data_IF_575853415089
#
_entry.id   IF_575853415089
#
_cell.length_a   1.000
_cell.length_b   1.000
_cell.length_c   1.000
_cell.angle_alpha   90.00
_cell.angle_beta   90.00
_cell.angle_gamma   90.00
#
_symmetry.space_group_name_H-M   'P 1'
#
loop_
_entity.id
_entity.type
_entity.pdbx_description
1 polymer ?
#
# COMPACT_ATOMS: atom_id res chain seq x y z
N UNK A 1 59.15 -10.07 -5.43
CA UNK A 1 58.38 -9.04 -6.74
C UNK A 1 57.57 -10.25 -7.45
N UNK A 2 55.82 -9.52 -6.10
CA UNK A 2 54.64 -9.87 -7.18
C UNK A 2 53.78 -9.86 -6.15
N UNK A 3 53.45 -9.25 -5.53
CA UNK A 3 52.16 -9.22 -4.30
C UNK A 3 50.86 -9.31 -5.64
N UNK A 4 50.58 -10.46 -5.56
CA UNK A 4 49.35 -10.91 -6.43
C UNK A 4 48.14 -10.50 -5.23
N UNK A 5 48.18 -9.20 -5.08
CA UNK A 5 46.92 -8.36 -4.38
C UNK A 5 45.67 -9.05 -5.02
N UNK A 6 44.97 -10.18 -4.81
CA UNK A 6 43.57 -10.86 -4.37
C UNK A 6 42.77 -10.29 -4.02
N UNK A 7 42.80 -8.66 -4.59
CA UNK A 7 41.46 -7.72 -4.60
C UNK A 7 39.94 -8.38 -5.52
N UNK A 8 40.00 -9.45 -5.09
CA UNK A 8 38.68 -9.69 -5.36
C UNK A 8 37.37 -8.97 -4.19
N UNK A 9 37.29 -7.78 -4.80
CA UNK A 9 36.61 -6.72 -4.22
C UNK A 9 35.05 -7.26 -3.96
N UNK A 10 34.73 -8.13 -3.38
CA UNK A 10 33.59 -8.52 -2.80
C UNK A 10 32.51 -7.15 -2.50
N UNK A 11 32.75 -6.08 -3.09
CA UNK A 11 32.06 -5.35 -3.03
C UNK A 11 30.95 -4.91 -4.13
N UNK A 12 30.90 -5.50 -5.19
CA UNK A 12 30.55 -5.38 -6.35
C UNK A 12 29.63 -6.52 -6.67
N UNK A 13 29.64 -7.40 -5.94
CA UNK A 13 28.49 -8.97 -6.13
C UNK A 13 27.59 -8.75 -4.97
N UNK A 14 27.35 -7.54 -4.34
CA UNK A 14 26.03 -7.56 -3.35
C UNK A 14 24.59 -6.93 -3.55
N UNK A 15 24.94 -6.43 -5.44
CA UNK A 15 23.94 -5.73 -5.96
C UNK A 15 22.75 -6.32 -6.47
N UNK A 16 22.28 -8.10 -6.29
CA UNK A 16 20.93 -8.35 -6.04
C UNK A 16 20.25 -8.31 -5.16
N UNK A 17 20.85 -8.46 -3.65
CA UNK A 17 20.28 -8.94 -2.71
C UNK A 17 19.66 -7.65 -1.80
N UNK A 18 20.43 -6.15 -1.94
CA UNK A 18 20.23 -4.93 -1.05
C UNK A 18 19.40 -4.19 -1.69
N UNK A 19 18.90 -4.81 -2.86
CA UNK A 19 17.80 -4.08 -4.16
C UNK A 19 16.56 -4.46 -3.66
N UNK A 20 16.63 -6.09 -3.47
CA UNK A 20 15.36 -6.84 -2.92
C UNK A 20 15.10 -6.54 -1.45
N UNK A 21 15.95 -6.01 -0.35
CA UNK A 21 15.91 -5.75 1.32
C UNK A 21 14.94 -4.47 0.87
N UNK A 22 15.82 -4.11 0.35
CA UNK A 22 15.33 -2.24 0.05
C UNK A 22 13.84 -1.87 -0.72
N UNK A 23 13.41 -2.50 -1.49
CA UNK A 23 12.53 -2.43 -2.35
C UNK A 23 11.69 -3.42 -1.41
N UNK A 24 11.60 -4.33 -0.30
CA UNK A 24 10.60 -4.96 0.40
C UNK A 24 10.51 -3.42 1.44
N UNK A 25 11.02 -3.16 2.50
CA UNK A 25 11.47 -2.34 2.92
C UNK A 25 10.51 -1.32 3.21
N UNK A 26 10.48 -0.71 1.62
CA UNK A 26 9.96 0.72 1.36
C UNK A 26 8.57 0.51 0.65
N UNK A 27 7.98 -1.06 0.69
CA UNK A 27 6.82 -1.26 0.02
C UNK A 27 6.67 -1.62 1.66
N UNK A 28 6.90 -2.08 2.42
CA UNK A 28 6.37 -2.31 4.41
C UNK A 28 6.34 -0.37 4.73
N UNK A 29 6.96 0.35 4.54
CA UNK A 29 7.27 1.50 4.62
C UNK A 29 5.27 2.17 4.27
N UNK A 30 5.32 2.37 3.16
CA UNK A 30 3.98 2.37 2.10
C UNK A 30 2.40 1.64 2.90
N UNK A 31 2.83 0.50 3.11
CA UNK A 31 1.74 0.03 3.85
C UNK A 31 1.20 0.51 5.30
N UNK A 32 2.86 0.46 6.29
CA UNK A 32 2.52 1.41 7.56
C UNK A 32 1.72 2.76 7.41
N UNK A 33 2.30 3.69 6.11
CA UNK A 33 1.48 4.91 6.17
C UNK A 33 0.57 4.92 5.53
N UNK A 34 -0.39 4.03 5.11
CA UNK A 34 -1.35 3.88 4.34
C UNK A 34 -2.38 3.56 5.43
N UNK A 35 -1.59 2.87 6.75
CA UNK A 35 -2.94 1.92 7.78
C UNK A 35 -2.49 3.55 8.91
N UNK A 36 -1.47 4.45 8.80
CA UNK A 36 -2.08 5.58 9.87
C UNK A 36 -2.78 6.68 8.85
N UNK A 37 -3.24 6.94 7.70
CA UNK A 37 -4.27 7.52 6.88
C UNK A 37 -5.43 7.54 7.76
N UNK A 38 -5.94 6.54 8.43
CA UNK A 38 -6.87 6.35 9.17
C UNK A 38 -7.29 7.31 10.61
N UNK A 39 -6.20 7.77 11.32
CA UNK A 39 -5.67 8.31 12.08
C UNK A 39 -5.69 9.70 11.43
N UNK A 40 -4.84 9.96 10.55
CA UNK A 40 -4.26 11.65 10.27
C UNK A 40 -5.39 11.96 8.80
N UNK A 41 -6.81 11.31 8.58
CA UNK A 41 -8.01 11.49 7.90
C UNK A 41 -6.77 11.94 6.31
N UNK A 42 -6.44 11.10 5.97
CA UNK A 42 -5.85 11.07 4.03
C UNK A 42 -4.59 12.16 4.63
N UNK A 43 -3.95 12.73 5.70
CA UNK A 43 -2.44 13.16 4.98
C UNK A 43 -1.15 12.27 4.77
N UNK A 44 -1.62 11.19 6.04
CA UNK A 44 -0.15 10.13 5.88
C UNK A 44 -0.42 9.02 4.14
N UNK A 45 -1.70 8.89 3.88
CA UNK A 45 -2.07 8.38 2.38
C UNK A 45 -1.39 9.24 1.34
N UNK A 46 -1.37 10.09 1.67
CA UNK A 46 -0.58 11.10 0.60
C UNK A 46 0.91 10.64 0.26
N UNK A 47 1.35 10.57 1.67
CA UNK A 47 3.17 10.40 1.32
C UNK A 47 3.22 8.90 0.89
N UNK A 48 2.27 8.32 1.33
CA UNK A 48 2.13 6.70 1.08
C UNK A 48 2.34 6.84 -0.32
N UNK A 49 1.03 6.94 -1.09
CA UNK A 49 1.12 7.77 -2.60
C UNK A 49 2.64 7.97 -3.63
N UNK A 50 2.79 9.00 -2.74
CA UNK A 50 4.12 9.68 -3.36
C UNK A 50 5.04 8.91 -3.46
N UNK A 51 5.81 8.60 -1.98
CA UNK A 51 7.09 7.15 -2.57
C UNK A 51 6.19 6.14 -2.73
N UNK A 52 5.13 5.50 -3.04
CA UNK A 52 5.08 4.62 -4.15
C UNK A 52 4.97 4.92 -5.62
N UNK A 53 4.47 5.76 -5.83
CA UNK A 53 4.92 6.48 -7.51
C UNK A 53 6.94 6.63 -7.41
N UNK A 54 7.46 7.38 -6.64
CA UNK A 54 8.89 7.84 -6.63
C UNK A 54 9.26 6.02 -6.72
N UNK A 55 9.26 5.46 -5.50
CA UNK A 55 9.90 4.13 -5.33
C UNK A 55 9.25 2.89 -6.64
N UNK A 56 8.19 3.38 -7.31
CA UNK A 56 8.05 2.28 -8.83
C UNK A 56 8.65 2.57 -9.92
N UNK A 57 10.01 1.66 -10.33
CA UNK A 57 10.95 1.92 -11.52
C UNK A 57 10.30 1.10 -12.34
N UNK A 58 10.60 1.09 -13.68
CA UNK A 58 10.56 0.58 -14.86
C UNK A 58 11.07 -1.08 -14.83
N UNK A 59 11.39 -1.48 -13.56
CA UNK A 59 11.50 -2.69 -13.93
C UNK A 59 10.76 -3.80 -13.92
N UNK A 60 11.16 -5.08 -13.84
CA UNK A 60 10.24 -6.24 -13.59
C UNK A 60 10.38 -6.78 -11.88
N UNK A 61 10.16 -5.79 -10.81
CA UNK A 61 10.75 -6.25 -9.71
C UNK A 61 9.07 -6.58 -9.17
N UNK A 62 9.05 -7.22 -8.13
CA UNK A 62 8.19 -8.03 -7.25
C UNK A 62 7.42 -7.07 -6.53
N UNK A 63 8.41 -5.78 -5.95
CA UNK A 63 7.95 -4.64 -5.40
C UNK A 63 6.63 -3.71 -6.12
N UNK A 64 7.32 -3.48 -7.18
CA UNK A 64 6.22 -2.56 -8.50
C UNK A 64 4.53 -2.95 -8.28
N UNK A 65 4.50 -4.57 -8.24
CA UNK A 65 3.14 -4.76 -7.61
C UNK A 65 2.91 -4.12 -6.45
N UNK A 66 2.99 -4.58 -5.02
CA UNK A 66 2.92 -4.10 -4.36
C UNK A 66 2.61 -1.78 -4.44
N UNK A 67 3.15 -1.30 -5.10
CA UNK A 67 2.81 0.09 -5.46
C UNK A 67 1.71 0.36 -5.83
N UNK A 68 1.44 -0.21 -7.25
CA UNK A 68 0.08 -0.42 -7.59
C UNK A 68 -0.53 -0.34 -7.13
N UNK A 69 -0.99 -1.50 -6.15
CA UNK A 69 -2.28 -1.69 -5.10
C UNK A 69 -1.85 -0.92 -4.23
N UNK A 70 -0.99 -0.04 -3.61
CA UNK A 70 -1.04 1.23 -2.82
C UNK A 70 -1.53 2.03 -3.47
N UNK A 71 -0.90 2.24 -4.25
CA UNK A 71 -1.90 3.57 -5.66
C UNK A 71 -3.03 3.31 -5.63
N UNK A 72 -3.66 2.09 -5.74
CA UNK A 72 -5.16 1.98 -6.04
C UNK A 72 -6.08 1.80 -4.98
N UNK A 73 -5.13 1.53 -4.04
CA UNK A 73 -5.92 1.08 -2.77
C UNK A 73 -6.33 2.83 -2.21
N UNK A 74 -5.83 3.82 -2.27
CA UNK A 74 -5.85 5.39 -2.35
C UNK A 74 -6.80 5.79 -2.97
N UNK A 75 -6.20 5.53 -4.13
CA UNK A 75 -7.49 6.21 -5.22
C UNK A 75 -9.19 5.46 -4.89
N UNK A 76 -9.36 4.17 -4.17
CA UNK A 76 -10.41 3.37 -4.23
C UNK A 76 -11.22 3.97 -2.67
N UNK A 77 -10.03 4.29 -1.82
CA UNK A 77 -10.58 4.64 -0.16
C UNK A 77 -10.49 6.54 -0.59
N UNK A 78 -10.15 7.13 -1.61
CA UNK A 78 -10.94 8.20 -1.62
C UNK A 78 -12.50 8.57 -2.34
N UNK A 79 -12.47 7.35 -3.27
CA UNK A 79 -14.09 6.99 -3.71
C UNK A 79 -14.77 6.63 -2.85
N UNK A 80 -14.58 5.85 -1.99
CA UNK A 80 -15.46 5.45 -0.94
C UNK A 80 -15.79 6.35 0.18
N UNK A 81 -14.87 7.08 0.60
CA UNK A 81 -15.22 8.35 1.20
C UNK A 81 -15.93 9.33 1.05
N UNK A 82 -15.97 10.00 -0.21
CA UNK A 82 -16.82 10.57 -1.09
C UNK A 82 -18.23 9.67 -1.00
N UNK A 83 -18.38 8.60 -1.06
CA UNK A 83 -19.58 8.03 -1.37
C UNK A 83 -19.98 8.01 -0.09
N UNK A 84 -19.37 7.95 0.77
CA UNK A 84 -19.85 7.77 2.54
C UNK A 84 -20.45 9.35 2.97
N UNK A 85 -19.41 10.55 2.00
CA UNK A 85 -19.83 11.56 2.76
C UNK A 85 -21.02 11.70 2.03
N UNK A 86 -21.69 11.61 0.61
CA UNK A 86 -22.63 11.67 0.30
C UNK A 86 -23.87 11.07 0.47
N UNK A 87 -23.55 9.82 1.03
CA UNK A 87 -24.73 9.36 1.70
C UNK A 87 -25.07 9.60 3.04
N UNK A 88 -24.14 10.06 3.71
CA UNK A 88 -24.38 10.64 5.11
C UNK A 88 -25.06 12.34 4.57
N UNK A 89 -24.89 12.76 3.91
CA UNK A 89 -25.20 13.74 3.32
C UNK A 89 -26.96 14.27 3.10
N UNK A 90 -27.31 13.36 1.87
CA UNK A 90 -28.08 12.63 1.82
C UNK A 90 -29.24 11.75 2.62
N UNK A 91 -29.24 11.04 3.65
CA UNK A 91 -29.75 10.00 4.26
C UNK A 91 -29.52 10.31 5.98
N UNK A 92 -28.29 10.88 6.19
CA UNK A 92 -28.30 10.88 7.40
C UNK A 92 -28.98 11.93 8.10
N UNK A 93 -29.88 12.58 7.14
CA UNK A 93 -31.14 13.58 8.32
C UNK A 93 -31.78 12.19 8.33
N UNK A 94 -32.53 11.37 8.21
CA UNK A 94 -33.45 9.95 8.46
C UNK A 94 -32.68 9.88 10.04
N UNK A 95 -33.26 9.87 11.11
CA UNK A 95 -32.75 9.01 12.30
C UNK A 95 -32.71 7.57 12.32
N UNK A 96 -31.94 6.74 12.75
CA UNK A 96 -32.05 5.54 13.17
C UNK A 96 -31.76 4.73 11.75
N UNK A 97 -32.34 5.16 10.40
CA UNK A 97 -32.40 4.53 9.30
C UNK A 97 -31.21 4.78 8.54
N UNK A 98 -31.10 6.01 8.19
CA UNK A 98 -29.80 6.98 7.91
C UNK A 98 -28.24 6.54 8.60
N UNK A 99 -28.79 6.81 9.75
CA UNK A 99 -27.19 6.38 10.87
C UNK A 99 -27.00 4.97 10.70
N UNK A 100 -28.20 4.00 10.54
CA UNK A 100 -27.90 2.36 10.42
C UNK A 100 -27.37 2.16 8.97
N UNK A 101 -27.69 2.40 7.96
CA UNK A 101 -27.09 2.76 6.42
C UNK A 101 -25.88 2.94 6.65
N UNK A 102 -25.21 4.09 6.89
CA UNK A 102 -24.08 4.80 7.08
C UNK A 102 -23.06 3.93 8.00
N UNK A 103 -23.53 3.46 8.99
CA UNK A 103 -22.37 2.76 9.62
C UNK A 103 -22.20 1.70 9.08
N UNK A 104 -23.01 0.70 8.44
CA UNK A 104 -23.02 -0.16 7.82
C UNK A 104 -22.02 -0.23 6.84
N UNK A 105 -22.17 0.76 6.20
CA UNK A 105 -21.30 1.14 5.01
C UNK A 105 -19.89 1.59 5.26
N UNK A 106 -20.12 2.50 6.48
CA UNK A 106 -18.33 3.30 6.97
C UNK A 106 -17.52 1.36 7.28
N UNK A 107 -18.37 0.62 8.22
CA UNK A 107 -17.66 -0.65 9.07
C UNK A 107 -17.29 -1.70 7.68
N UNK A 108 -18.09 -1.79 6.79
CA UNK A 108 -17.49 -2.67 5.69
C UNK A 108 -16.50 -1.82 4.98
N UNK A 109 -16.55 -0.70 4.55
CA UNK A 109 -15.14 0.38 3.96
C UNK A 109 -13.97 -0.02 4.65
N UNK A 110 -13.91 0.34 5.87
CA UNK A 110 -12.61 0.24 7.08
C UNK A 110 -12.45 -1.28 6.60
N UNK A 111 -13.24 -2.68 7.14
CA UNK A 111 -12.96 -3.47 6.90
C UNK A 111 -11.88 -4.32 5.66
N UNK A 112 -12.58 -3.32 4.53
CA UNK A 112 -12.13 -3.55 3.39
C UNK A 112 -11.18 -3.27 3.16
N UNK A 113 -10.42 -1.99 3.66
CA UNK A 113 -9.45 -1.39 3.51
C UNK A 113 -8.28 -1.63 4.51
N UNK A 114 -8.80 -2.26 5.72
CA UNK A 114 -7.53 -2.82 6.72
C UNK A 114 -7.41 -3.92 6.48
N UNK A 115 -8.15 -5.12 5.69
CA UNK A 115 -7.92 -6.42 4.77
C UNK A 115 -6.91 -6.45 3.62
N UNK A 116 -7.34 -5.33 2.80
CA UNK A 116 -6.57 -4.74 1.56
C UNK A 116 -4.87 -4.78 2.23
N UNK A 117 -4.62 -3.71 3.07
CA UNK A 117 -3.58 -3.31 3.63
C UNK A 117 -2.58 -4.59 4.27
N UNK A 118 -3.74 -5.25 4.95
CA UNK A 118 -2.79 -6.52 6.04
C UNK A 118 -2.65 -7.19 4.77
N UNK A 119 -3.60 -7.68 4.34
CA UNK A 119 -2.82 -9.23 3.16
C UNK A 119 -1.91 -8.48 2.09
N UNK A 120 -1.64 -6.83 1.66
CA UNK A 120 -0.59 -6.24 1.22
C UNK A 120 0.95 -6.29 1.69
N UNK A 121 0.10 -6.22 2.86
CA UNK A 121 1.82 -6.15 3.59
C UNK A 121 2.28 -7.49 4.36
N UNK A 122 1.22 -8.55 4.46
CA UNK A 122 1.77 -10.08 4.42
C UNK A 122 2.27 -10.76 3.16
N UNK A 123 1.68 -10.20 2.66
CA UNK A 123 2.49 -11.00 0.96
C UNK A 123 3.79 -10.16 0.78
N UNK A 124 3.89 -8.96 1.01
CA UNK A 124 5.64 -7.87 1.17
C UNK A 124 6.51 -8.45 1.98
N UNK A 125 6.15 -8.99 3.59
CA UNK A 125 6.88 -9.58 4.15
C UNK A 125 6.94 -11.08 4.05
N UNK A 126 6.33 -12.04 2.76
CA UNK A 126 6.83 -13.39 2.43
C UNK A 126 7.67 -13.01 1.24
N UNK A 127 8.40 -11.79 0.80
CA UNK A 127 8.47 -11.43 -0.61
C UNK A 127 7.42 -11.92 -1.61
N UNK A 128 6.10 -12.03 -1.52
CA UNK A 128 5.77 -12.69 -2.69
C UNK A 128 4.94 -11.04 -3.47
N UNK A 129 5.04 -11.16 -4.90
CA UNK A 129 4.03 -9.99 -5.51
C UNK A 129 2.88 -10.45 -4.86
N UNK A 130 2.22 -9.34 -5.70
CA UNK A 130 0.72 -9.51 -5.72
C UNK A 130 0.31 -9.77 -7.05
N UNK A 131 -0.59 -10.95 -7.18
CA UNK A 131 -1.32 -11.55 -8.13
C UNK A 131 -1.67 -11.13 -9.06
N UNK A 132 -2.95 -10.42 -8.37
CA UNK A 132 -3.97 -9.39 -9.42
C UNK A 132 -3.64 -7.63 -9.00
N UNK A 133 -2.64 -6.65 -9.12
CA UNK A 133 -2.54 -5.83 -8.74
C UNK A 133 -4.32 -4.41 -9.04
N UNK A 134 -4.61 -5.10 -10.06
CA UNK A 134 -5.94 -4.66 -10.39
C UNK A 134 -6.96 -4.56 -9.61
N UNK A 135 -6.96 -5.97 -8.89
CA UNK A 135 -8.34 -6.45 -8.07
C UNK A 135 -8.98 -5.46 -7.22
N UNK A 136 -10.34 -5.44 -6.97
CA UNK A 136 -10.92 -4.55 -6.17
C UNK A 136 -10.89 -4.91 -4.56
N UNK A 137 -10.29 -6.14 -4.55
CA UNK A 137 -10.74 -7.13 -3.09
C UNK A 137 -8.90 -7.43 -2.52
N UNK A 138 -8.45 -8.21 -2.51
CA UNK A 138 -7.60 -8.63 -2.08
C UNK A 138 -5.72 -9.22 -2.85
N UNK A 139 -6.03 -8.61 -4.19
CA UNK A 139 -4.82 -8.96 -4.92
C UNK A 139 -5.01 -10.79 -5.68
#
# INVERSE_FOLDING_TARGET
MNDHIHGQDASFDNAPRYVDERGGNTALVCYGLMIATLFTAFATGLIALIVSYIAREEDNHWTNSHYTFVIRTFWISILYAIILGFFTFVIGWIPLLGWAVVGLMGLYTTAWFIGRNVVGLLRALNGRPIDDPRSWFFG
#
